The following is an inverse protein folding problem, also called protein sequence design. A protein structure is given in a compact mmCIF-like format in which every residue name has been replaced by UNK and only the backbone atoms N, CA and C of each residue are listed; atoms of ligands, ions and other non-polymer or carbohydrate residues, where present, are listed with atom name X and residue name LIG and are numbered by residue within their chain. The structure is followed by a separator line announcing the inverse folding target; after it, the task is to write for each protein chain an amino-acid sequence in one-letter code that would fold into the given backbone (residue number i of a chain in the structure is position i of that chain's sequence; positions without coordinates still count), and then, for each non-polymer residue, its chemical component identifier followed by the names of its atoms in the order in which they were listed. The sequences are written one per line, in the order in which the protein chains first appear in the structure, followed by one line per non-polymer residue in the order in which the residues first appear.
data_IF_970446976259
#
_entry.id   IF_970446976259
#
_cell.length_a   1.000
_cell.length_b   1.000
_cell.length_c   1.000
_cell.angle_alpha   90.00
_cell.angle_beta   90.00
_cell.angle_gamma   90.00
#
_symmetry.space_group_name_H-M   'P 1'
#
loop_
_entity.id
_entity.type
_entity.pdbx_description
1 polymer ?
#
# COMPACT_ATOMS: atom_id res chain seq x y z
N UNK A 1 5.63 8.78 15.94
CA UNK A 1 5.05 9.68 15.39
C UNK A 1 5.59 9.10 13.79
N UNK A 2 5.12 7.90 13.10
CA UNK A 2 5.85 7.40 11.53
C UNK A 2 4.69 6.47 10.70
N UNK A 3 3.55 6.55 10.96
CA UNK A 3 2.26 6.20 10.69
C UNK A 3 1.72 6.74 9.47
N UNK A 4 2.24 8.05 9.43
CA UNK A 4 1.61 9.05 8.42
C UNK A 4 2.22 8.63 7.17
N UNK A 5 2.22 7.96 6.24
CA UNK A 5 2.79 8.18 5.09
C UNK A 5 2.97 6.74 4.42
N UNK A 6 3.03 5.98 5.16
CA UNK A 6 3.43 4.48 4.00
C UNK A 6 1.99 3.83 3.66
N UNK A 7 2.65 3.41 2.16
CA UNK A 7 1.37 2.90 1.33
C UNK A 7 1.97 1.67 0.94
N UNK A 8 0.73 0.26 0.78
CA UNK A 8 1.44 -0.41 -0.29
C UNK A 8 1.67 -0.65 -1.51
N UNK A 9 2.63 -0.67 -1.98
CA UNK A 9 3.04 -0.93 -3.44
C UNK A 9 2.85 -2.44 -3.82
N UNK A 10 1.56 -2.92 -4.87
CA UNK A 10 0.98 -4.11 -5.57
C UNK A 10 2.41 -4.37 -6.23
N UNK A 11 3.30 -5.56 -5.57
CA UNK A 11 3.76 -6.69 -6.13
C UNK A 11 3.42 -8.13 -6.61
N UNK A 12 3.49 -9.06 -5.79
CA UNK A 12 2.23 -10.08 -6.31
C UNK A 12 1.13 -10.35 -5.49
N UNK A 13 0.83 -9.34 -4.94
CA UNK A 13 -0.70 -8.96 -3.98
C UNK A 13 -1.03 -9.94 -3.41
N UNK A 14 -0.30 -10.64 -2.79
CA UNK A 14 -0.78 -11.93 -1.44
C UNK A 14 -0.79 -11.53 -0.53
N UNK A 15 0.21 -10.63 0.18
CA UNK A 15 -0.14 -10.12 1.46
C UNK A 15 -0.95 -8.54 1.40
N UNK A 16 -1.09 -8.30 0.35
CA UNK A 16 -2.25 -6.57 0.44
C UNK A 16 -3.98 -7.33 0.47
N UNK A 17 -4.64 -6.83 1.70
CA UNK A 17 -6.19 -7.53 1.58
C UNK A 17 -6.33 -6.24 0.42
N UNK A 18 -7.62 -6.91 -0.38
CA UNK A 18 -7.94 -5.70 -1.51
C UNK A 18 -8.79 -4.60 -1.04
N UNK A 19 -9.74 -4.90 0.13
CA UNK A 19 -10.73 -4.60 1.14
C UNK A 19 -9.82 -3.22 2.03
N UNK A 20 -9.07 -3.74 2.10
CA UNK A 20 -8.90 -2.89 3.60
C UNK A 20 -7.16 -2.21 3.47
N UNK A 21 -6.55 -2.93 2.60
CA UNK A 21 -4.86 -2.47 3.04
C UNK A 21 -5.29 -0.78 1.93
N UNK A 22 -4.16 0.07 2.35
CA UNK A 22 -4.41 1.27 1.58
C UNK A 22 -3.27 1.19 0.22
N UNK A 23 -3.95 0.15 -0.64
CA UNK A 23 -3.16 0.15 -1.93
C UNK A 23 -3.48 1.17 -3.00
N UNK A 24 -4.67 2.00 -2.65
CA UNK A 24 -4.80 3.04 -3.84
C UNK A 24 -4.55 4.24 -3.40
N UNK A 25 -3.69 4.56 -3.55
CA UNK A 25 -3.66 6.74 -3.33
C UNK A 25 -3.99 6.68 -1.66
N UNK A 26 -3.08 5.53 -0.73
CA UNK A 26 -3.08 6.02 0.67
C UNK A 26 -4.83 5.73 1.20
N UNK A 27 -5.43 5.08 0.24
CA UNK A 27 -6.92 4.62 0.92
C UNK A 27 -7.37 3.32 0.62
N UNK A 28 -7.91 2.82 1.86
CA UNK A 28 -8.47 1.60 1.18
C UNK A 28 -9.44 1.68 0.10
N UNK A 29 -9.67 0.35 -0.28
CA UNK A 29 -11.04 0.44 -1.48
C UNK A 29 -12.29 0.41 -0.89
N UNK A 30 -12.42 -0.16 0.53
CA UNK A 30 -13.37 0.22 1.50
C UNK A 30 -14.12 1.70 1.61
N UNK A 31 -12.73 2.71 1.91
CA UNK A 31 -13.03 3.85 1.91
C UNK A 31 -12.95 4.78 1.18
N UNK A 32 -13.00 4.51 -0.58
CA UNK A 32 -12.89 4.98 -1.47
C UNK A 32 -14.19 4.55 -2.48
N UNK A 33 -14.85 3.77 -1.82
CA UNK A 33 -16.78 3.32 -2.12
C UNK A 33 -17.49 4.01 -0.76
N UNK A 34 -17.25 3.96 0.19
CA UNK A 34 -18.16 4.37 1.10
C UNK A 34 -18.46 3.20 1.88
N UNK A 35 -18.24 2.04 1.68
CA UNK A 35 -18.87 0.86 2.30
C UNK A 35 -18.68 0.74 3.46
N UNK A 36 -19.60 0.06 4.37
CA UNK A 36 -19.69 -0.51 5.68
C UNK A 36 -18.80 -2.02 5.42
N UNK A 37 -18.26 -2.03 6.66
CA UNK A 37 -17.73 -3.74 6.59
C UNK A 37 -19.04 -5.08 6.44
N UNK A 38 -20.14 -4.33 6.68
CA UNK A 38 -21.42 -5.63 6.55
C UNK A 38 -21.14 -5.50 5.55
N UNK A 39 -21.05 -4.76 4.44
CA UNK A 39 -21.66 -4.83 3.20
C UNK A 39 -20.16 -5.06 2.16
N UNK A 40 -19.68 -5.22 2.51
CA UNK A 40 -18.33 -6.51 1.52
C UNK A 40 -18.57 -7.96 1.77
N UNK A 41 -18.82 -8.50 0.15
CA UNK A 41 -18.62 -9.55 0.09
C UNK A 41 -17.21 -10.30 -0.28
N UNK A 42 -16.72 -11.32 0.47
CA UNK A 42 -15.82 -11.72 0.57
C UNK A 42 -14.63 -10.74 1.29
N UNK A 43 -14.41 -10.77 2.20
CA UNK A 43 -13.56 -9.20 3.48
C UNK A 43 -12.25 -9.81 3.10
N UNK A 44 -12.18 -11.34 3.40
CA UNK A 44 -10.38 -11.92 2.92
C UNK A 44 -10.05 -11.59 2.24
N UNK A 45 -10.29 -11.58 0.65
CA UNK A 45 -10.06 -11.22 -0.22
C UNK A 45 -8.42 -10.89 -0.41
N UNK A 46 -7.72 -11.38 -1.10
CA UNK A 46 -6.48 -10.56 -1.40
C UNK A 46 -6.00 -10.01 -2.86
N UNK A 47 -5.45 -9.17 -3.07
CA UNK A 47 -5.00 -8.00 -4.41
C UNK A 47 -4.44 -8.80 -5.47
N UNK A 48 -3.91 -9.99 -4.94
CA UNK A 48 -3.37 -11.17 -5.96
C UNK A 48 -4.25 -12.14 -6.99
N UNK A 49 -5.47 -12.31 -6.19
CA UNK A 49 -6.74 -12.84 -6.52
C UNK A 49 -7.27 -11.81 -7.91
N UNK A 50 -7.30 -10.73 -8.01
CA UNK A 50 -7.27 -9.64 -9.04
C UNK A 50 -6.23 -9.62 -10.12
N UNK A 51 -5.73 -10.30 -10.03
CA UNK A 51 -3.83 -10.38 -11.10
C UNK A 51 -3.87 -11.76 -11.86
N UNK A 52 -4.32 -11.49 -13.03
CA UNK A 52 -3.81 -12.47 -13.92
C UNK A 52 -2.37 -12.14 -15.09
N UNK A 53 -1.83 -13.28 -15.35
CA UNK A 53 -0.74 -12.76 -16.13
C UNK A 53 0.05 -11.67 -16.09
N UNK A 54 -0.08 -10.94 -14.98
CA UNK A 54 1.04 -9.88 -14.71
C UNK A 54 -0.35 -8.50 -15.23
N UNK A 55 -1.76 -8.66 -15.45
CA UNK A 55 -2.46 -8.10 -15.60
C UNK A 55 -3.58 -7.85 -15.13
N UNK A 56 -4.44 -6.58 -14.41
CA UNK A 56 -5.40 -6.64 -13.64
C UNK A 56 -6.73 -7.17 -14.58
N UNK A 57 -7.15 -8.02 -13.81
CA UNK A 57 -8.15 -9.12 -13.98
C UNK A 57 -9.64 -8.17 -14.48
N UNK A 58 -9.90 -7.42 -14.94
CA UNK A 58 -10.97 -6.11 -15.29
C UNK A 58 -11.93 -6.54 -15.33
N UNK A 59 -12.90 -8.09 -15.97
CA UNK A 59 -13.91 -8.69 -15.69
C UNK A 59 -14.01 -8.91 -13.78
N UNK A 60 -13.43 -9.71 -13.39
CA UNK A 60 -13.25 -9.41 -11.85
C UNK A 60 -13.67 -8.62 -11.49
N UNK A 61 -12.64 -7.12 -11.73
CA UNK A 61 -13.04 -5.97 -10.81
C UNK A 61 -14.27 -5.46 -10.96
N UNK A 62 -14.53 -5.77 -12.00
CA UNK A 62 -16.05 -4.94 -12.49
C UNK A 62 -17.31 -5.70 -11.77
N UNK A 63 -16.80 -7.07 -11.27
CA UNK A 63 -18.00 -7.86 -10.77
C UNK A 63 -18.02 -7.19 -8.97
N UNK A 64 -16.95 -6.42 -8.23
CA UNK A 64 -17.27 -6.47 -7.17
C UNK A 64 -17.23 -4.65 -7.29
N UNK A 65 -16.34 -4.29 -7.70
CA UNK A 65 -16.30 -2.09 -8.05
C UNK A 65 -17.50 -1.83 -8.83
N UNK A 66 -18.82 -1.61 -8.53
CA UNK A 66 -20.00 -1.15 -9.46
C UNK A 66 -19.35 0.19 -10.44
N UNK A 67 -18.21 0.90 -9.73
CA UNK A 67 -17.68 2.48 -10.19
C UNK A 67 -16.36 2.16 -11.21
N UNK A 68 -16.88 2.47 -12.48
CA UNK A 68 -15.82 2.94 -13.55
C UNK A 68 -15.14 3.81 -12.94
N UNK A 69 -14.92 4.57 -12.87
CA UNK A 69 -13.83 5.41 -12.39
C UNK A 69 -12.84 4.70 -11.14
N UNK A 70 -13.03 3.76 -10.91
CA UNK A 70 -12.22 3.34 -9.53
C UNK A 70 -11.53 2.42 -9.89
N UNK A 71 -12.04 1.56 -10.98
CA UNK A 71 -11.77 0.08 -11.82
C UNK A 71 -10.43 1.41 -12.78
N UNK A 72 -10.73 2.26 -13.04
CA UNK A 72 -9.76 3.15 -14.19
C UNK A 72 -8.41 3.12 -13.06
N UNK A 73 -8.72 3.60 -11.90
CA UNK A 73 -7.78 4.23 -11.19
C UNK A 73 -6.78 3.07 -11.17
N UNK A 74 -7.69 1.79 -10.80
CA UNK A 74 -6.88 0.65 -10.11
C UNK A 74 -5.92 -0.05 -11.37
N UNK A 75 -6.38 -0.07 -12.57
CA UNK A 75 -5.89 -0.81 -14.11
C UNK A 75 -4.77 0.17 -14.12
N UNK A 76 -4.78 1.26 -13.66
CA UNK A 76 -3.47 2.49 -13.81
C UNK A 76 -2.53 2.19 -12.79
N UNK A 77 -2.71 1.45 -11.79
CA UNK A 77 -1.22 1.16 -10.94
C UNK A 77 -0.99 0.02 -11.70
N UNK A 78 0.88 0.56 -12.06
CA UNK A 78 1.35 -0.57 -12.46
C UNK A 78 1.64 -1.76 -11.74
N UNK A 79 1.91 -3.24 -12.51
CA UNK A 79 1.97 -4.44 -12.04
C UNK A 79 3.69 -4.35 -12.38
N UNK A 80 4.37 -4.87 -11.73
CA UNK A 80 5.67 -5.39 -12.06
C UNK A 80 5.68 -6.50 -12.78
N UNK A 81 6.50 -6.00 -14.07
CA UNK A 81 6.94 -7.29 -14.66
C UNK A 81 7.15 -9.03 -14.64
N UNK A 82 8.17 -8.57 -13.33
CA UNK A 82 8.51 -9.99 -12.72
C UNK A 82 7.85 -10.13 -11.14
N UNK A 83 7.60 -10.98 -11.01
CA UNK A 83 6.61 -10.80 -9.60
C UNK A 83 7.88 -11.12 -8.28
N UNK A 84 7.87 -9.64 -7.89
CA UNK A 84 8.52 -9.18 -6.82
C UNK A 84 7.22 -8.98 -5.55
N UNK A 85 7.80 -9.48 -4.26
CA UNK A 85 7.01 -9.72 -3.14
C UNK A 85 6.16 -7.86 -3.03
N UNK A 86 4.93 -8.31 -2.43
CA UNK A 86 4.73 -6.97 -1.88
C UNK A 86 5.43 -6.27 -1.18
N UNK A 87 5.70 -4.92 -1.02
CA UNK A 87 6.29 -3.62 -0.73
C UNK A 87 5.77 -2.51 0.08
N UNK A 88 6.75 -1.72 0.84
CA UNK A 88 5.64 -0.30 1.20
C UNK A 88 6.84 0.77 0.81
N UNK A 89 5.60 1.36 -0.18
CA UNK A 89 6.46 2.98 -0.10
C UNK A 89 6.03 4.53 0.56
N UNK A 90 6.76 5.28 0.41
CA UNK A 90 6.57 6.07 1.19
C UNK A 90 5.31 6.90 -0.03
N UNK A 91 4.15 7.47 1.01
CA UNK A 91 3.44 7.75 0.32
C UNK A 91 4.22 9.52 0.27
N UNK A 92 4.01 10.29 -0.47
CA UNK A 92 4.23 11.63 -0.63
C UNK A 92 3.20 11.95 0.65
N UNK A 93 4.09 12.59 1.52
CA UNK A 93 3.82 13.69 2.39
C UNK A 93 3.66 14.99 1.68
N UNK A 94 2.51 15.57 1.83
CA UNK A 94 1.66 16.81 2.14
C UNK A 94 2.86 18.12 2.27
N UNK A 95 4.24 17.59 2.59
CA UNK A 95 4.92 18.51 2.75
C UNK A 95 5.82 18.78 2.10
N UNK A 96 6.62 17.86 1.40
CA UNK A 96 7.46 18.05 -0.13
C UNK A 96 8.73 18.31 0.73
N UNK A 97 8.93 18.01 2.24
CA UNK A 97 10.20 18.28 2.61
C UNK A 97 10.96 16.97 2.91
N UNK A 98 11.55 15.90 2.01
CA UNK A 98 12.67 14.91 2.53
C UNK A 98 13.69 15.80 2.92
N UNK A 99 13.70 15.99 4.13
CA UNK A 99 15.14 16.17 5.07
C UNK A 99 15.84 15.06 5.59
N UNK A 100 17.22 14.87 4.99
CA UNK A 100 18.03 13.78 5.70
C UNK A 100 18.56 14.13 7.17
N UNK A 101 17.57 14.82 8.18
CA UNK A 101 18.33 15.21 9.17
C UNK A 101 17.55 14.46 10.54
N UNK A 102 16.86 13.58 10.51
CA UNK A 102 15.97 12.96 11.33
C UNK A 102 16.54 11.45 11.08
N UNK A 103 17.50 11.07 10.61
CA UNK A 103 18.21 9.91 9.71
C UNK A 103 19.34 9.74 11.32
N UNK A 104 20.33 11.43 11.58
CA UNK A 104 21.52 11.61 12.35
C UNK A 104 21.20 11.30 13.93
N UNK A 105 20.15 11.39 14.35
CA UNK A 105 19.59 11.43 15.79
C UNK A 105 19.61 10.37 16.84
N UNK A 106 19.24 9.28 15.95
CA UNK A 106 19.25 7.71 16.29
C UNK A 106 20.46 7.23 16.50
N UNK A 107 21.50 7.58 15.88
CA UNK A 107 22.74 7.32 15.67
C UNK A 107 24.11 7.92 16.64
N UNK A 108 23.67 9.02 17.87
CA UNK A 108 24.17 9.40 19.05
C UNK A 108 23.81 9.18 20.31
N UNK A 109 22.75 8.13 20.13
CA UNK A 109 22.15 8.03 21.62
C UNK A 109 22.90 6.58 22.23
N UNK A 110 24.29 6.43 21.48
CA UNK A 110 25.07 5.27 22.62
C UNK A 110 25.79 6.24 23.27
N UNK A 111 26.09 6.68 24.42
CA UNK A 111 27.16 6.55 25.48
C UNK A 111 28.19 5.76 25.21
N UNK A 112 29.24 6.32 24.61
CA UNK A 112 30.32 5.47 24.91
C UNK A 112 30.98 5.21 26.19
N UNK A 113 30.95 3.93 26.71
CA UNK A 113 31.43 4.12 28.31
C UNK A 113 33.00 3.28 27.76
N UNK A 114 34.16 4.52 27.93
CA UNK A 114 35.59 4.20 27.99
C UNK A 114 35.93 3.82 29.46
N UNK A 115 36.19 2.31 29.30
CA UNK A 115 36.81 2.19 30.76
C UNK A 115 38.49 2.16 30.64
N UNK A 116 38.45 2.84 31.93
CA UNK A 116 40.28 3.17 32.03
C UNK A 116 41.22 2.37 32.23
N UNK A 117 42.44 2.16 31.61
CA UNK A 117 43.55 1.02 31.95
C UNK A 117 44.32 1.65 33.39
#
# INVERSE_FOLDING_TARGET
LIRQGIVWLVGDGKMISFWFDNWIENKSLCEILNMDQDEITNPDMNVCEFIQDQQWNVSKLAQYIGRGDVIQKIIGIPLSITAINDSYCWGLSSSGQFTTKTATWLAHDHPVMEEPV
#
